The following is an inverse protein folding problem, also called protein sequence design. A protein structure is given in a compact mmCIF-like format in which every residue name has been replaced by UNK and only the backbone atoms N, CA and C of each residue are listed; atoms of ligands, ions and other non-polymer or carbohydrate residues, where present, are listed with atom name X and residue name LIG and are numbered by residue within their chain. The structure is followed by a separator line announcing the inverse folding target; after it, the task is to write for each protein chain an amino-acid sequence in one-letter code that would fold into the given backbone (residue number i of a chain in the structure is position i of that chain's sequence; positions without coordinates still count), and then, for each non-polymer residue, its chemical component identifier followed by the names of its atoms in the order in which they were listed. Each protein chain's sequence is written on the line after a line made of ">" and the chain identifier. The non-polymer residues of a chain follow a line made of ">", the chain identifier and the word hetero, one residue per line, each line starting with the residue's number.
data_IF_064848683183
#
_entry.id   IF_064848683183
#
_cell.length_a   1.000
_cell.length_b   1.000
_cell.length_c   1.000
_cell.angle_alpha   90.00
_cell.angle_beta   90.00
_cell.angle_gamma   90.00
#
_symmetry.space_group_name_H-M   'P 1'
#
loop_
_entity.id
_entity.type
_entity.pdbx_description
1 polymer ?
#
# COMPACT_ATOMS: atom_id res chain seq x y z
N UNK A 1 24.27 -11.30 -7.18
CA UNK A 1 23.09 -10.39 -7.15
C UNK A 1 22.80 -10.17 -8.86
N UNK A 2 21.68 -10.21 -8.94
CA UNK A 2 21.18 -10.20 -10.29
C UNK A 2 20.94 -8.59 -10.53
N UNK A 3 21.73 -8.91 -11.78
CA UNK A 3 21.86 -7.36 -12.49
C UNK A 3 20.49 -6.97 -12.66
N UNK A 4 19.45 -6.34 -12.32
CA UNK A 4 18.10 -5.97 -13.09
C UNK A 4 18.49 -4.86 -14.23
N UNK A 5 17.55 -5.43 -15.30
CA UNK A 5 17.78 -4.47 -17.11
C UNK A 5 17.97 -2.70 -16.43
N UNK A 6 17.98 -1.57 -17.00
CA UNK A 6 17.41 -0.69 -17.08
C UNK A 6 15.81 -0.44 -17.54
N UNK A 7 15.81 -1.60 -18.66
CA UNK A 7 14.33 -1.27 -18.72
C UNK A 7 13.46 -1.90 -17.80
N UNK A 8 13.97 -3.26 -16.80
CA UNK A 8 12.97 -3.60 -16.11
C UNK A 8 12.70 -2.41 -14.44
N UNK A 9 14.13 -2.17 -14.07
CA UNK A 9 14.18 -0.71 -13.20
C UNK A 9 13.39 0.28 -13.40
N UNK A 10 13.11 0.66 -14.74
CA UNK A 10 12.55 1.59 -15.67
C UNK A 10 10.81 1.04 -15.31
N UNK A 11 10.39 -0.09 -15.54
CA UNK A 11 9.02 -0.23 -15.38
C UNK A 11 8.84 -0.73 -13.61
N UNK A 12 9.54 -1.07 -13.17
CA UNK A 12 9.49 -1.36 -11.47
C UNK A 12 9.53 0.04 -11.27
N UNK A 13 9.98 1.47 -11.71
CA UNK A 13 9.85 2.36 -10.89
C UNK A 13 8.68 3.14 -10.90
N UNK A 14 8.01 3.26 -12.67
CA UNK A 14 6.34 3.60 -13.05
C UNK A 14 5.73 2.54 -11.87
N UNK A 15 5.63 1.44 -11.78
CA UNK A 15 4.99 0.39 -11.31
C UNK A 15 4.61 1.04 -10.07
N UNK A 16 6.03 1.36 -8.79
CA UNK A 16 5.80 1.90 -7.67
C UNK A 16 5.21 2.92 -7.45
N UNK A 17 5.21 3.66 -8.43
CA UNK A 17 4.92 5.20 -8.37
C UNK A 17 3.29 5.29 -8.42
N UNK A 18 2.54 4.29 -9.23
CA UNK A 18 1.49 4.15 -9.74
C UNK A 18 1.08 3.57 -8.37
N UNK A 19 0.98 2.79 -7.44
CA UNK A 19 1.00 2.20 -6.11
C UNK A 19 0.67 4.10 -4.58
N UNK A 20 2.18 4.51 -5.01
CA UNK A 20 2.53 5.80 -4.22
C UNK A 20 1.27 6.86 -4.56
N UNK A 21 1.49 7.09 -6.17
CA UNK A 21 0.13 8.68 -6.24
C UNK A 21 -1.36 8.24 -6.42
N UNK A 22 -1.25 6.57 -6.46
CA UNK A 22 -2.74 5.99 -6.23
C UNK A 22 -2.93 6.39 -4.66
N UNK A 23 -2.08 5.85 -3.67
CA UNK A 23 -2.17 5.89 -2.23
C UNK A 23 -2.14 7.71 -1.89
N UNK A 24 -1.56 8.46 -2.34
CA UNK A 24 -2.15 10.16 -2.21
C UNK A 24 -3.37 10.51 -2.30
N UNK A 25 -3.67 10.18 -3.75
CA UNK A 25 -5.20 10.88 -3.97
C UNK A 25 -6.38 9.82 -3.68
N UNK A 26 -6.16 9.01 -2.76
CA UNK A 26 -7.05 8.12 -2.51
C UNK A 26 -7.33 8.81 -1.10
N UNK A 27 -9.08 8.77 -0.67
CA UNK A 27 -9.78 9.64 0.84
C UNK A 27 -8.97 8.72 2.17
N UNK A 28 -8.98 7.16 1.21
CA UNK A 28 -9.43 6.06 2.43
C UNK A 28 -7.95 5.35 2.56
N UNK A 29 -6.53 5.73 1.60
CA UNK A 29 -5.55 4.88 1.42
C UNK A 29 -4.64 5.31 2.43
N UNK A 30 -4.25 3.97 2.86
CA UNK A 30 -2.78 3.96 4.36
C UNK A 30 -1.96 4.75 3.96
N UNK A 31 -1.47 5.72 4.61
CA UNK A 31 -0.13 6.57 4.72
C UNK A 31 0.71 5.83 4.43
N UNK A 32 1.32 6.61 3.51
CA UNK A 32 2.80 5.97 2.54
C UNK A 32 4.13 6.67 3.37
N UNK A 33 4.37 5.42 3.68
CA UNK A 33 5.92 5.82 4.80
C UNK A 33 7.00 6.10 3.96
N UNK A 34 7.31 4.83 2.92
CA UNK A 34 8.13 5.09 1.62
C UNK A 34 8.00 3.89 0.75
N UNK A 35 8.70 4.35 -0.32
CA UNK A 35 8.68 4.01 -1.64
C UNK A 35 10.23 3.47 -2.22
N UNK A 36 9.90 2.17 -2.78
CA UNK A 36 11.67 1.83 -2.98
C UNK A 36 11.69 1.18 -4.36
N UNK A 37 12.95 1.05 -5.29
CA UNK A 37 12.59 0.29 -6.25
C UNK A 37 14.06 -0.61 -5.80
N UNK A 38 14.36 -0.60 -4.78
CA UNK A 38 15.52 -1.46 -4.19
C UNK A 38 15.15 -3.43 -4.19
N UNK A 39 15.48 -4.02 -5.37
CA UNK A 39 14.49 -5.51 -4.45
C UNK A 39 15.09 -5.86 -3.28
N UNK A 40 14.37 -6.60 -2.91
CA UNK A 40 13.90 -6.92 -1.16
C UNK A 40 14.12 -8.84 -1.87
N UNK A 41 14.94 -9.53 -1.09
CA UNK A 41 14.71 -11.02 -1.82
C UNK A 41 14.82 -11.33 -3.26
N UNK A 42 13.51 -12.78 -3.39
CA UNK A 42 13.45 -13.17 -4.78
C UNK A 42 12.42 -13.04 -5.46
N UNK A 43 11.52 -12.43 -5.00
CA UNK A 43 10.10 -11.96 -5.13
C UNK A 43 9.47 -10.71 -5.66
N UNK A 44 10.12 -10.06 -4.79
CA UNK A 44 10.04 -8.38 -5.25
C UNK A 44 11.34 -7.62 -5.46
N UNK A 45 10.73 -6.39 -6.83
CA UNK A 45 11.72 -5.90 -7.67
C UNK A 45 11.63 -4.58 -6.80
N UNK A 46 10.73 -4.14 -6.09
CA UNK A 46 10.01 -2.81 -5.39
C UNK A 46 9.56 -2.95 -4.44
N UNK A 47 9.10 -2.31 -3.89
CA UNK A 47 7.70 -2.46 -2.68
C UNK A 47 7.64 -0.26 -2.10
N UNK A 48 6.58 -0.34 -2.08
CA UNK A 48 5.51 0.48 -1.48
C UNK A 48 5.33 0.28 0.28
N UNK A 49 5.58 0.89 1.09
CA UNK A 49 5.68 0.46 2.83
C UNK A 49 4.55 1.24 3.04
N UNK A 50 3.51 0.63 3.71
CA UNK A 50 2.45 1.53 4.21
C UNK A 50 2.52 1.42 6.07
N UNK A 51 1.66 2.47 6.72
CA UNK A 51 1.46 2.03 7.84
C UNK A 51 0.54 1.26 8.20
N UNK A 52 0.76 0.12 8.92
CA UNK A 52 -0.61 -1.09 9.16
C UNK A 52 -1.56 -0.02 10.08
N UNK A 53 -2.96 -0.09 9.04
CA UNK A 53 -4.16 0.62 10.15
C UNK A 53 -4.47 -0.12 11.46
N UNK A 54 -4.37 0.49 12.39
CA UNK A 54 -5.39 -0.89 13.81
C UNK A 54 -6.18 -0.74 13.37
N UNK A 55 -7.18 -0.05 13.06
CA UNK A 55 -8.80 -0.40 12.67
C UNK A 55 -9.21 -2.10 12.42
N UNK A 56 -9.64 -2.10 13.36
CA UNK A 56 -10.61 -3.40 13.42
C UNK A 56 -11.78 -3.52 12.34
N UNK A 57 -12.08 -2.34 12.22
CA UNK A 57 -13.40 -2.10 11.59
C UNK A 57 -13.40 -1.44 10.33
N UNK A 58 -13.45 -1.99 9.55
CA UNK A 58 -13.09 -1.17 7.63
C UNK A 58 -14.65 -1.26 7.17
N UNK A 59 -14.81 -0.40 5.99
CA UNK A 59 -15.66 0.00 5.89
C UNK A 59 -15.65 0.20 4.04
N UNK A 60 -17.05 -0.36 3.64
CA UNK A 60 -17.30 -0.81 2.12
C UNK A 60 -16.14 0.16 1.13
N UNK A 61 -16.30 1.74 1.62
CA UNK A 61 -15.09 2.54 1.11
C UNK A 61 -14.26 2.45 1.18
N UNK A 62 -13.65 2.32 2.43
CA UNK A 62 -11.69 1.78 2.61
C UNK A 62 -11.79 0.70 1.87
N UNK A 63 -12.61 -0.53 1.75
CA UNK A 63 -11.89 -1.73 0.98
C UNK A 63 -11.97 -1.37 -0.42
N UNK A 64 -12.60 -0.47 -1.11
CA UNK A 64 -13.00 -0.04 -2.64
C UNK A 64 -11.43 0.67 -2.92
N UNK A 65 -10.99 1.52 -1.60
CA UNK A 65 -9.72 2.06 -2.34
C UNK A 65 -8.63 1.53 -2.27
N UNK A 66 -8.45 0.83 -1.17
CA UNK A 66 -7.78 -0.02 -0.60
C UNK A 66 -7.36 -0.77 -1.98
N UNK A 67 -8.41 -1.42 -2.77
CA UNK A 67 -8.17 -1.92 -3.90
C UNK A 67 -7.94 -1.52 -5.09
N UNK A 68 -8.37 -0.03 -5.04
CA UNK A 68 -7.86 1.18 -5.90
C UNK A 68 -6.03 1.27 -5.71
N UNK A 69 -5.73 1.15 -4.58
CA UNK A 69 -4.30 1.57 -4.66
C UNK A 69 -3.49 0.42 -4.86
N UNK A 70 -3.58 -0.77 -4.68
CA UNK A 70 -3.66 -2.39 -5.05
C UNK A 70 -3.32 -2.15 -6.51
N UNK A 71 -4.45 -1.48 -7.27
CA UNK A 71 -4.32 -1.90 -8.15
C UNK A 71 -3.26 -0.63 -9.16
N UNK A 72 -3.12 0.00 -8.67
CA UNK A 72 -1.86 1.31 -8.82
C UNK A 72 -0.99 1.01 -9.45
N UNK A 73 0.04 0.37 -9.30
CA UNK A 73 0.98 -0.49 -10.16
C UNK A 73 0.77 -0.88 -11.66
N UNK A 74 -0.09 -1.81 -11.75
CA UNK A 74 -0.59 -2.48 -12.91
C UNK A 74 -1.55 -1.34 -13.27
N UNK A 75 -2.28 -0.73 -13.38
CA UNK A 75 -2.57 0.67 -14.05
C UNK A 75 -1.78 2.03 -14.59
N UNK A 76 -0.55 2.29 -13.83
CA UNK A 76 0.66 3.04 -14.27
C UNK A 76 1.64 2.32 -15.21
N UNK A 77 2.08 1.08 -15.26
CA UNK A 77 2.40 0.67 -16.38
C UNK A 77 1.43 0.85 -17.68
N UNK A 78 -0.07 0.13 -17.89
CA UNK A 78 -0.59 0.44 -18.52
C UNK A 78 -0.82 1.93 -19.33
N UNK A 79 -1.32 2.98 -18.12
CA UNK A 79 -1.44 4.39 -18.91
C UNK A 79 0.08 4.84 -19.64
N UNK A 80 1.34 5.05 -18.77
CA UNK A 80 2.62 5.34 -18.80
C UNK A 80 3.57 4.67 -19.89
N UNK A 81 3.54 3.08 -19.76
CA UNK A 81 4.46 2.43 -20.63
C UNK A 81 3.65 2.10 -21.78
N UNK A 82 2.44 1.70 -21.74
CA UNK A 82 1.32 0.62 -22.97
C UNK A 82 1.49 -0.41 -22.53
N UNK A 83 2.12 -0.87 -21.84
CA UNK A 83 2.57 -2.50 -21.83
C UNK A 83 2.44 -2.71 -20.15
N UNK A 84 1.80 -3.82 -19.98
CA UNK A 84 1.45 -4.72 -18.72
C UNK A 84 2.51 -5.60 -18.06
N UNK A 85 3.00 -5.88 -17.21
CA UNK A 85 4.47 -6.54 -16.58
C UNK A 85 3.97 -7.90 -15.85
N UNK A 86 4.44 -8.84 -15.50
CA UNK A 86 4.26 -9.79 -14.37
C UNK A 86 4.44 -9.29 -12.84
N UNK A 87 4.63 -8.17 -12.99
CA UNK A 87 5.30 -7.45 -11.88
C UNK A 87 3.91 -7.56 -10.73
N UNK A 88 2.52 -7.22 -11.07
CA UNK A 88 1.58 -7.10 -10.43
C UNK A 88 1.05 -8.45 -10.02
N UNK A 89 1.66 -9.91 -10.16
CA UNK A 89 0.66 -10.86 -9.73
C UNK A 89 0.73 -10.70 -8.11
N UNK A 90 1.36 -10.58 -7.21
CA UNK A 90 1.41 -9.99 -5.71
C UNK A 90 0.26 -9.75 -5.45
N UNK A 91 0.14 -8.52 -6.54
CA UNK A 91 -1.34 -7.27 -6.19
C UNK A 91 -2.48 -7.66 -6.49
N UNK A 92 -2.46 -8.47 -7.97
CA UNK A 92 -3.82 -9.10 -8.26
C UNK A 92 -4.15 -10.38 -7.19
N UNK A 93 -3.01 -11.07 -7.06
CA UNK A 93 -3.81 -12.20 -5.61
C UNK A 93 -3.93 -11.43 -4.56
N UNK A 94 -3.54 -10.33 -4.30
CA UNK A 94 -4.64 -9.78 -2.83
C UNK A 94 -5.92 -9.06 -3.00
N UNK A 95 -5.95 -8.59 -4.21
CA UNK A 95 -6.85 -7.51 -4.82
C UNK A 95 -7.89 -8.84 -4.56
N UNK A 96 -7.75 -10.10 -5.37
CA UNK A 96 -8.80 -11.23 -5.75
C UNK A 96 -8.71 -11.49 -4.08
N UNK A 97 -8.22 -11.93 -3.12
CA UNK A 97 -8.41 -12.71 -1.93
C UNK A 97 -9.41 -11.48 -1.16
N UNK A 98 -8.82 -9.96 -1.04
CA UNK A 98 -9.55 -8.85 -0.61
C UNK A 98 -11.35 -8.78 -0.65
N UNK A 99 -10.97 -8.95 -2.14
CA UNK A 99 -12.57 -8.55 -3.13
C UNK A 99 -13.22 -9.97 -2.84
N UNK A 100 -13.01 -11.43 -2.71
CA UNK A 100 -14.05 -12.26 -2.35
C UNK A 100 -14.16 -12.26 -0.67
N UNK A 101 -13.19 -11.29 -0.04
CA UNK A 101 -13.69 -11.33 1.43
C UNK A 101 -14.79 -10.18 1.51
N UNK A 102 -14.93 -9.32 0.70
CA UNK A 102 -15.68 -8.54 0.46
C UNK A 102 -17.39 -8.62 0.38
N UNK A 103 -17.40 -9.83 -0.76
CA UNK A 103 -18.50 -9.98 -1.66
C UNK A 103 -18.82 -11.47 -0.40
N UNK A 104 -18.17 -12.53 -0.28
CA UNK A 104 -18.47 -13.48 0.27
C UNK A 104 -18.83 -13.90 2.01
N UNK A 105 -17.69 -12.66 2.88
CA UNK A 105 -17.60 -12.69 3.92
C UNK A 105 -18.50 -11.97 4.89
N UNK A 106 -18.10 -10.34 3.91
CA UNK A 106 -18.85 -9.18 5.10
C UNK A 106 -19.96 -8.44 4.50
N UNK A 107 -20.36 -9.86 3.39
CA UNK A 107 -21.63 -9.08 3.12
C UNK A 107 -22.08 -7.91 2.23
N UNK A 108 -20.87 -7.45 1.39
CA UNK A 108 -20.84 -5.87 0.74
C UNK A 108 -22.10 -6.06 -0.62
N UNK A 109 -21.72 -7.04 -0.75
CA UNK A 109 -22.69 -7.36 -2.04
C UNK A 109 -24.33 -7.14 -1.57
N UNK A 110 -24.94 -6.80 -2.41
CA UNK A 110 -26.66 -6.76 -1.98
C UNK A 110 -26.89 -7.92 -2.61
N UNK A 111 -26.27 -8.56 -4.13
CA UNK A 111 -27.32 -9.61 -4.41
C UNK A 111 -26.77 -10.91 -3.70
N UNK A 112 -25.91 -11.31 -3.58
CA UNK A 112 -25.23 -12.24 -2.48
C UNK A 112 -25.79 -11.97 -1.19
N UNK A 113 -26.57 -10.97 -0.55
CA UNK A 113 -26.89 -10.22 0.90
C UNK A 113 -26.14 -10.31 1.93
N UNK A 114 -26.90 -10.48 3.10
CA UNK A 114 -26.00 -10.50 4.61
C UNK A 114 -25.34 -11.92 5.04
N UNK A 115 -25.15 -12.67 4.20
CA UNK A 115 -24.37 -13.97 4.57
C UNK A 115 -22.88 -13.81 4.77
N UNK A 116 -22.57 -15.34 5.30
CA UNK A 116 -20.67 -14.91 5.51
C UNK A 116 -21.03 -16.64 5.68
N UNK A 117 -19.44 -16.25 4.51
CA UNK A 117 -19.21 -17.66 4.16
C UNK A 117 -17.78 -17.79 4.07
N UNK A 118 -16.91 -17.92 5.12
CA UNK A 118 -15.78 -17.74 5.54
C UNK A 118 -14.55 -19.30 5.19
N UNK A 119 -13.43 -19.30 4.46
CA UNK A 119 -12.94 -20.49 4.13
C UNK A 119 -12.61 -20.71 5.33
N UNK A 120 -13.07 -22.29 5.35
CA UNK A 120 -12.57 -23.42 6.07
C UNK A 120 -11.56 -24.30 5.28
N UNK A 121 -10.43 -24.43 5.99
CA UNK A 121 -9.60 -25.45 5.41
C UNK A 121 -10.00 -26.56 6.38
N UNK A 122 -10.48 -27.71 6.16
CA UNK A 122 -10.70 -28.55 7.09
C UNK A 122 -9.90 -29.67 7.18
N UNK A 123 -8.95 -29.84 6.29
CA UNK A 123 -7.54 -31.11 6.04
C UNK A 123 -7.98 -31.77 4.61
N UNK A 124 -9.38 -32.17 4.31
CA UNK A 124 -9.82 -32.66 3.68
C UNK A 124 -10.38 -32.19 1.80
N UNK A 125 -10.51 -30.61 1.95
CA UNK A 125 -10.22 -29.85 0.89
C UNK A 125 -11.38 -28.55 1.16
N UNK A 126 -11.62 -27.53 0.22
CA UNK A 126 -12.59 -26.78 0.48
C UNK A 126 -13.68 -27.15 0.41
N UNK A 127 -14.55 -27.18 0.90
CA UNK A 127 -15.78 -27.54 0.90
C UNK A 127 -16.36 -26.18 0.97
N UNK A 128 -17.41 -25.64 -0.01
CA UNK A 128 -18.17 -24.30 -0.04
C UNK A 128 -19.75 -24.34 0.42
N UNK A 129 -19.90 -23.90 1.34
CA UNK A 129 -20.95 -24.50 2.14
C UNK A 129 -22.07 -23.49 1.58
N UNK A 130 -22.19 -23.28 0.08
CA UNK A 130 -23.13 -22.53 -1.06
C UNK A 130 -23.13 -23.36 -2.14
N UNK A 131 -24.08 -22.95 -3.19
CA UNK A 131 -24.49 -24.31 -4.06
C UNK A 131 -23.99 -23.04 -5.53
N UNK A 132 -23.34 -24.03 -6.12
CA UNK A 132 -23.34 -23.78 -7.71
C UNK A 132 -23.44 -22.73 -8.05
N UNK A 133 -24.74 -21.84 -7.48
CA UNK A 133 -25.09 -21.06 -8.27
C UNK A 133 -24.67 -19.61 -7.66
N UNK A 134 -24.73 -19.75 -6.04
CA UNK A 134 -23.98 -18.49 -5.03
C UNK A 134 -22.66 -18.23 -5.62
N UNK A 135 -21.95 -19.56 -5.68
CA UNK A 135 -20.69 -19.60 -6.17
C UNK A 135 -20.36 -18.29 -7.68
N UNK A 136 -21.30 -18.92 -8.59
CA UNK A 136 -21.41 -18.06 -9.90
C UNK A 136 -21.52 -16.72 -9.57
N UNK A 137 -22.43 -16.20 -8.83
CA UNK A 137 -23.03 -14.97 -8.43
C UNK A 137 -21.76 -14.36 -7.61
N UNK A 138 -20.73 -15.00 -6.65
CA UNK A 138 -19.67 -14.37 -6.08
C UNK A 138 -18.65 -13.80 -6.98
N UNK A 139 -18.58 -15.28 -7.89
CA UNK A 139 -17.73 -14.51 -9.08
C UNK A 139 -17.87 -13.72 -9.62
N UNK A 140 -19.08 -13.14 -10.59
CA UNK A 140 -19.55 -12.48 -10.87
C UNK A 140 -19.40 -10.84 -9.95
N UNK A 141 -19.73 -10.73 -8.96
CA UNK A 141 -20.05 -9.52 -7.87
C UNK A 141 -18.08 -9.41 -8.49
N UNK A 142 -17.26 -10.17 -7.46
CA UNK A 142 -16.03 -9.87 -7.36
C UNK A 142 -15.64 -9.34 -8.98
N UNK A 143 -15.86 -9.74 -9.60
CA UNK A 143 -15.65 -9.42 -11.05
C UNK A 143 -16.04 -7.88 -11.60
N UNK A 144 -17.20 -7.70 -11.68
CA UNK A 144 -17.70 -6.29 -11.70
C UNK A 144 -16.79 -5.00 -10.65
N UNK A 145 -16.68 -5.69 -9.23
CA UNK A 145 -16.26 -4.44 -8.38
C UNK A 145 -14.53 -4.62 -8.38
N UNK A 146 -13.71 -5.48 -8.96
CA UNK A 146 -12.31 -5.30 -9.33
C UNK A 146 -12.35 -4.35 -10.77
N UNK A 147 -13.28 -4.57 -11.60
CA UNK A 147 -13.47 -4.01 -12.67
C UNK A 147 -13.63 -2.46 -12.46
N UNK A 148 -14.34 -2.18 -11.64
CA UNK A 148 -14.82 -0.76 -11.43
C UNK A 148 -14.03 -0.55 -10.80
N UNK A 149 -12.98 -0.85 -9.74
CA UNK A 149 -11.56 -0.39 -9.02
C UNK A 149 -10.48 -0.09 -10.36
N UNK A 150 -10.41 -0.69 -10.92
CA UNK A 150 -9.25 -0.88 -11.87
C UNK A 150 -9.69 0.47 -12.82
N UNK A 151 -11.03 0.40 -13.79
CA UNK A 151 -11.55 1.58 -14.30
C UNK A 151 -11.15 3.21 -13.55
N UNK A 152 -11.48 3.01 -12.08
CA UNK A 152 -11.42 4.00 -11.37
C UNK A 152 -10.11 4.61 -10.81
N UNK A 153 -9.22 3.54 -10.76
CA UNK A 153 -7.72 3.81 -10.75
C UNK A 153 -6.84 4.44 -11.70
N UNK A 154 -7.35 3.55 -13.16
CA UNK A 154 -6.68 3.72 -14.02
C UNK A 154 -7.11 5.23 -14.63
N UNK A 155 -8.80 6.09 -14.54
CA UNK A 155 -8.93 7.35 -14.66
C UNK A 155 -7.93 7.87 -13.70
N UNK A 156 -7.67 8.29 -12.27
CA UNK A 156 -6.78 8.83 -11.05
C UNK A 156 -5.38 8.70 -11.77
N UNK A 157 -4.63 7.56 -11.83
CA UNK A 157 -3.68 7.93 -12.96
C UNK A 157 -3.51 8.14 -14.08
N UNK A 158 -4.50 8.40 -14.93
CA UNK A 158 -4.45 9.37 -15.85
C UNK A 158 -4.50 10.64 -15.55
N UNK A 159 -5.53 11.24 -14.94
CA UNK A 159 -5.51 12.66 -14.41
C UNK A 159 -4.41 12.95 -13.48
N UNK A 160 -3.32 12.10 -13.04
CA UNK A 160 -2.36 12.54 -12.50
C UNK A 160 -0.87 11.91 -13.30
N UNK A 161 -1.08 11.66 -14.33
CA UNK A 161 0.24 10.98 -15.18
C UNK A 161 1.63 11.71 -14.78
N UNK A 162 1.14 13.02 -14.96
CA UNK A 162 2.44 13.93 -14.79
C UNK A 162 3.03 13.47 -13.63
N UNK A 163 2.47 13.54 -12.61
CA UNK A 163 3.36 13.35 -11.12
C UNK A 163 3.40 12.27 -10.61
N UNK A 164 3.02 11.12 -11.21
CA UNK A 164 3.18 9.42 -11.46
C UNK A 164 4.83 9.61 -12.27
N UNK A 165 4.69 10.07 -13.16
CA UNK A 165 6.42 10.13 -13.47
C UNK A 165 7.63 11.23 -13.40
N UNK A 166 7.11 11.98 -12.93
CA UNK A 166 7.70 13.01 -11.55
C UNK A 166 8.69 12.10 -10.84
N UNK A 167 6.98 11.42 -10.17
CA UNK A 167 7.95 9.88 -8.71
C UNK A 167 8.60 8.91 -9.68
N UNK A 168 8.54 8.82 -10.94
CA UNK A 168 8.96 7.37 -11.64
C UNK A 168 10.85 7.80 -11.40
N UNK A 169 11.02 8.93 -12.24
CA UNK A 169 12.53 9.43 -12.35
C UNK A 169 12.83 9.54 -11.29
N UNK A 170 12.22 10.56 -10.25
CA UNK A 170 12.98 10.85 -8.38
C UNK A 170 13.09 9.47 -8.25
N UNK A 171 12.34 8.21 -8.06
CA UNK A 171 13.12 6.87 -7.71
C UNK A 171 13.81 6.66 -8.31
N UNK A 172 13.94 6.68 -9.67
CA UNK A 172 14.89 6.40 -10.58
C UNK A 172 16.32 6.73 -10.00
N UNK A 173 16.81 8.03 -9.79
CA UNK A 173 17.94 9.44 -9.18
C UNK A 173 17.90 8.36 -7.56
N UNK A 174 17.25 8.29 -6.64
CA UNK A 174 17.24 8.07 -5.36
C UNK A 174 17.05 6.31 -4.60
N UNK A 175 16.27 6.05 -5.60
CA UNK A 175 16.38 4.26 -5.47
C UNK A 175 14.96 4.39 -4.10
N UNK A 176 15.48 5.48 -3.10
CA UNK A 176 13.94 5.11 -1.91
C UNK A 176 13.46 7.01 -2.00
N UNK A 177 12.40 6.73 -1.66
CA UNK A 177 11.67 8.03 -1.34
C UNK A 177 10.70 7.78 -0.10
N UNK A 178 10.90 9.00 0.68
CA UNK A 178 10.13 9.03 1.73
C UNK A 178 9.11 9.79 1.51
N UNK A 179 8.01 10.10 2.81
CA UNK A 179 7.01 10.86 2.73
C UNK A 179 7.33 12.58 2.28
N UNK A 180 8.22 12.51 3.20
CA UNK A 180 8.65 14.32 2.27
C UNK A 180 9.41 14.58 0.68
N UNK A 181 10.11 13.47 0.24
CA UNK A 181 10.33 13.65 -1.13
C UNK A 181 9.01 13.68 -1.96
N UNK A 182 7.88 12.57 -1.33
CA UNK A 182 6.33 12.77 -1.88
C UNK A 182 5.81 14.14 -2.24
N UNK A 183 5.67 14.63 -0.95
CA UNK A 183 5.00 16.24 -0.50
C UNK A 183 5.36 16.91 -1.73
N UNK A 184 6.53 17.14 -1.72
CA UNK A 184 7.53 18.05 -2.73
C UNK A 184 7.21 17.93 -4.15
N UNK A 185 6.55 16.63 -4.55
CA UNK A 185 6.55 16.16 -5.90
C UNK A 185 5.10 16.36 -6.13
N UNK A 186 4.03 15.94 -4.95
CA UNK A 186 2.80 15.60 -5.00
C UNK A 186 2.06 16.65 -4.71
N UNK A 187 2.53 17.65 -3.59
CA UNK A 187 1.92 19.13 -2.82
C UNK A 187 1.35 17.97 -1.58
N UNK A 188 0.83 18.98 -1.01
CA UNK A 188 -0.21 18.31 0.32
C UNK A 188 -0.80 17.26 -0.13
N UNK A 189 -1.15 16.69 0.53
CA UNK A 189 -2.69 15.46 0.52
C UNK A 189 -3.95 16.11 0.36
N UNK A 190 -4.56 15.98 -0.33
CA UNK A 190 -6.11 16.65 -0.35
C UNK A 190 -6.78 16.44 0.68
N UNK A 191 -6.68 15.36 1.27
CA UNK A 191 -7.45 14.65 2.50
C UNK A 191 -6.60 14.89 3.33
N UNK A 192 -7.00 15.49 4.61
CA UNK A 192 -6.68 15.79 6.27
C UNK A 192 -7.62 14.66 7.03
N UNK A 193 -6.79 13.95 7.48
CA UNK A 193 -7.37 13.17 8.70
C UNK A 193 -7.33 14.02 10.04
N UNK A 194 -8.91 13.78 10.66
CA UNK A 194 -9.19 14.94 11.68
C UNK A 194 -8.38 14.07 12.73
N UNK A 195 -7.75 12.62 13.17
CA UNK A 195 -7.05 12.11 13.64
C UNK A 195 -5.90 12.03 13.26
N UNK A 196 -4.69 12.66 14.37
CA UNK A 196 -3.18 11.83 13.74
C UNK A 196 -3.42 10.53 13.32
N UNK A 197 -2.76 10.39 11.95
CA UNK A 197 -2.76 9.01 11.02
C UNK A 197 -1.98 8.07 12.26
N UNK A 198 -1.48 6.98 11.48
CA UNK A 198 -0.96 6.03 12.15
C UNK A 198 0.81 6.47 11.79
N UNK A 199 0.84 7.27 10.79
CA UNK A 199 2.14 7.71 10.45
C UNK A 199 2.48 9.07 11.66
N UNK A 200 1.53 9.91 11.89
CA UNK A 200 1.80 11.04 13.17
C UNK A 200 2.16 10.44 14.05
N UNK A 201 1.13 8.98 14.75
CA UNK A 201 1.36 8.68 15.79
C UNK A 201 2.82 8.06 15.77
N UNK A 202 3.61 7.28 14.61
CA UNK A 202 4.33 6.69 14.48
C UNK A 202 5.72 7.10 14.30
N UNK A 203 5.65 8.81 13.52
CA UNK A 203 6.88 9.93 13.87
C UNK A 203 6.96 10.09 15.41
N UNK A 204 5.78 10.26 16.36
CA UNK A 204 5.86 10.88 17.48
C UNK A 204 6.42 9.74 18.36
N UNK A 205 5.94 8.39 18.19
CA UNK A 205 7.01 7.24 18.99
C UNK A 205 8.41 7.37 18.56
N UNK A 206 8.49 7.69 17.77
CA UNK A 206 9.96 7.88 17.42
C UNK A 206 11.21 9.17 17.89
N UNK A 207 10.11 10.45 17.88
CA UNK A 207 10.60 11.72 18.24
C UNK A 207 10.88 11.45 19.96
N UNK A 208 10.07 10.52 20.74
CA UNK A 208 9.83 10.52 21.89
C UNK A 208 10.66 9.82 22.40
N UNK A 209 11.41 8.57 21.57
CA UNK A 209 12.68 7.81 21.67
C UNK A 209 14.09 8.23 21.41
N UNK A 210 13.80 9.36 20.86
CA UNK A 210 15.11 10.29 20.90
C UNK A 210 15.37 11.37 21.53
N UNK A 211 14.18 11.54 21.78
CA UNK A 211 14.20 12.53 23.10
C UNK A 211 14.48 12.13 24.16
N UNK A 212 14.35 11.14 24.81
CA UNK A 212 14.38 9.96 26.01
C UNK A 212 16.08 9.38 25.75
N UNK A 213 16.84 9.39 24.59
CA UNK A 213 17.75 8.83 24.34
C UNK A 213 19.04 10.09 24.56
N UNK A 214 18.52 11.30 24.42
CA UNK A 214 19.62 12.20 24.48
C UNK A 214 19.24 12.81 26.15
N UNK A 215 18.11 12.01 26.68
CA UNK A 215 18.66 12.83 28.18
C UNK A 215 18.93 11.67 29.49
N UNK A 216 19.74 10.48 28.54
CA UNK A 216 20.48 9.91 29.08
C UNK A 216 21.97 9.93 29.12
N UNK A 217 22.43 10.84 28.59
CA UNK A 217 23.51 10.96 28.04
C UNK A 217 24.33 12.66 28.95
N UNK A 218 24.23 12.73 30.13
CA UNK A 218 25.15 13.68 30.87
C UNK A 218 26.21 13.15 31.95
N UNK A 219 27.22 13.35 31.14
CA UNK A 219 28.39 12.37 31.74
C UNK A 219 29.18 13.85 32.22
N UNK A 220 28.75 14.14 33.24
CA UNK A 220 29.41 15.96 33.78
C UNK A 220 29.49 15.45 35.54
N UNK A 221 29.80 14.54 36.72
CA UNK A 221 29.71 15.19 37.83
C UNK A 221 30.96 13.97 38.32
N UNK A 222 32.44 13.54 37.45
CA UNK A 222 33.12 13.76 38.85
C UNK A 222 34.72 13.41 38.65
N UNK A 223 35.07 14.81 38.60
CA UNK A 223 36.59 14.93 38.39
C UNK A 223 36.39 15.88 39.81
N UNK A 224 37.38 15.92 40.67
CA UNK A 224 38.13 15.05 40.87
C UNK A 224 39.35 15.68 42.60
N UNK A 225 39.27 15.34 43.51
CA UNK A 225 40.21 16.36 44.28
C UNK A 225 40.62 15.16 45.46
N UNK A 226 42.04 14.78 45.17
CA UNK A 226 42.72 14.03 46.45
C UNK A 226 43.68 14.88 46.90
N UNK A 227 43.64 15.09 48.23
CA UNK A 227 44.94 15.40 49.47
C UNK A 227 44.35 15.13 50.51
N UNK A 228 45.46 14.71 51.74
CA UNK A 228 45.54 13.70 52.26
C UNK A 228 45.67 14.03 53.85
N UNK A 229 44.97 12.97 54.53
CA UNK A 229 46.53 12.57 55.79
C UNK A 229 45.68 11.13 56.53
#
# INVERSE_FOLDING_TARGET
>A
ITVISKLERRTVAYHESGHAVAGWFLEHAEPLLKVTIVPRGTAALGFAQYVPSENLLMTKEQFFDRTCMTLGGRAAEEVLIGKISTGAQNDLEKVTKMTYEQVAVYGFSEKVGLLSFPQRYDGFGMDKPYSGQTASMIDTEVRELVAKAYNTTTELIRKHKDKVAQVAELLLEKEVLHQDDLVRVLGERPFKTAEPTNYDRFKQGFMDSEDSKSAEVDPSSSVGEAVPT
#
